data_IF_955853764569
#
_entry.id   IF_955853764569
#
_cell.length_a   1.000
_cell.length_b   1.000
_cell.length_c   1.000
_cell.angle_alpha   90.00
_cell.angle_beta   90.00
_cell.angle_gamma   90.00
#
_symmetry.space_group_name_H-M   'P 1'
#
loop_
_entity.id
_entity.type
_entity.pdbx_description
1 polymer ?
#
# COMPACT_ATOMS: atom_id res chain seq x y z
N UNK A 1 12.14 -17.70 -11.56
CA UNK A 1 11.08 -16.86 -11.42
C UNK A 1 10.19 -16.09 -10.00
N UNK A 2 11.03 -17.18 -9.25
CA UNK A 2 10.04 -16.14 -7.31
C UNK A 2 10.82 -14.75 -7.45
N UNK A 3 12.27 -14.50 -8.01
CA UNK A 3 12.82 -13.00 -7.96
C UNK A 3 12.07 -12.27 -8.75
N UNK A 4 11.91 -12.68 -9.82
CA UNK A 4 10.91 -11.96 -10.83
C UNK A 4 9.77 -11.14 -10.45
N UNK A 5 9.00 -12.55 -10.29
CA UNK A 5 8.02 -11.61 -9.35
C UNK A 5 8.15 -10.94 -8.04
N UNK A 6 9.00 -11.13 -7.01
CA UNK A 6 9.34 -10.31 -6.38
C UNK A 6 9.81 -8.63 -6.69
N UNK A 7 10.75 -8.44 -7.72
CA UNK A 7 11.09 -7.20 -8.24
C UNK A 7 9.79 -6.76 -9.22
N UNK A 8 9.15 -7.57 -9.67
CA UNK A 8 7.49 -6.80 -10.28
C UNK A 8 6.83 -6.38 -8.80
N UNK A 9 6.55 -7.09 -7.93
CA UNK A 9 5.33 -6.42 -6.57
C UNK A 9 6.19 -5.53 -5.92
N UNK A 10 7.40 -5.50 -6.05
CA UNK A 10 8.45 -4.04 -5.42
C UNK A 10 8.20 -2.67 -6.39
N UNK A 11 8.06 -3.00 -7.91
CA UNK A 11 7.69 -1.88 -8.66
C UNK A 11 6.15 -1.39 -8.66
N UNK A 12 5.69 -2.29 -8.14
CA UNK A 12 4.04 -1.59 -8.11
C UNK A 12 3.82 -1.72 -6.72
N UNK A 13 3.88 -1.85 -5.41
CA UNK A 13 3.91 -1.16 -4.25
C UNK A 13 4.55 -0.25 -4.20
N UNK A 14 5.82 0.35 -5.05
CA UNK A 14 6.34 1.66 -5.12
C UNK A 14 5.11 2.87 -5.77
N UNK A 15 4.51 2.17 -6.89
CA UNK A 15 3.48 2.99 -6.95
C UNK A 15 2.21 3.22 -6.09
N UNK A 16 1.36 2.53 -5.49
CA UNK A 16 0.60 2.69 -4.19
C UNK A 16 1.51 3.30 -3.10
N UNK A 17 2.87 2.96 -2.70
CA UNK A 17 3.26 3.91 -1.80
C UNK A 17 3.23 5.54 -1.90
N UNK A 18 3.88 5.98 -3.66
CA UNK A 18 3.68 6.86 -4.26
C UNK A 18 2.81 8.26 -4.49
N UNK A 19 1.95 7.61 -5.01
CA UNK A 19 0.49 7.89 -5.76
C UNK A 19 -0.93 7.60 -4.68
N UNK A 20 -0.55 6.53 -4.41
CA UNK A 20 -2.14 6.47 -3.38
C UNK A 20 -1.77 6.70 -2.20
N UNK A 21 -0.25 6.94 -1.54
CA UNK A 21 -0.22 7.34 -0.39
C UNK A 21 -0.20 6.17 0.84
N UNK A 22 0.01 4.96 0.25
CA UNK A 22 -0.24 3.83 1.06
C UNK A 22 1.43 3.69 2.06
N UNK A 23 1.21 3.32 3.54
CA UNK A 23 2.41 3.09 4.81
C UNK A 23 2.26 2.07 5.12
N UNK A 24 3.72 1.58 6.09
CA UNK A 24 3.61 0.41 6.26
C UNK A 24 3.33 0.97 8.21
N UNK A 25 2.84 0.02 8.53
CA UNK A 25 2.16 -1.52 8.34
C UNK A 25 1.39 -1.42 7.00
N UNK A 26 1.09 -2.24 5.98
CA UNK A 26 0.47 -2.71 5.25
C UNK A 26 -1.17 -3.38 5.84
N UNK A 27 -2.18 -2.18 6.19
CA UNK A 27 -3.80 -2.94 6.19
C UNK A 27 -4.47 -3.86 5.22
N UNK A 28 -4.31 -5.32 5.65
CA UNK A 28 -4.53 -5.73 4.57
C UNK A 28 -6.09 -6.81 5.39
N UNK A 29 -7.20 -6.36 4.52
CA UNK A 29 -8.20 -6.92 4.87
C UNK A 29 -8.73 -8.86 4.33
N UNK A 30 -8.68 -9.55 4.87
CA UNK A 30 -8.80 -10.71 4.72
C UNK A 30 -10.44 -11.47 4.96
N UNK A 31 -10.53 -12.26 3.28
CA UNK A 31 -11.67 -12.54 2.92
C UNK A 31 -12.22 -13.46 3.70
N UNK A 32 -12.51 -14.64 4.19
CA UNK A 32 -13.30 -16.13 4.72
C UNK A 32 -12.96 -17.05 3.92
N UNK A 33 -12.99 -16.81 2.37
CA UNK A 33 -12.29 -18.02 1.47
C UNK A 33 -11.19 -17.90 1.10
N UNK A 34 -10.33 -17.06 1.44
CA UNK A 34 -8.70 -17.22 1.44
C UNK A 34 -8.26 -17.82 2.84
N UNK A 35 -9.16 -17.48 3.91
CA UNK A 35 -8.79 -18.22 5.06
C UNK A 35 -8.94 -19.77 4.82
N UNK A 36 -10.16 -20.09 4.47
CA UNK A 36 -10.24 -21.73 3.82
C UNK A 36 -9.35 -22.02 2.65
N UNK A 37 -8.84 -21.70 2.11
CA UNK A 37 -8.01 -21.95 1.09
C UNK A 37 -6.63 -22.11 2.04
N UNK A 38 -5.77 -21.32 2.41
CA UNK A 38 -5.11 -21.33 3.25
C UNK A 38 -4.86 -22.06 4.13
N UNK A 39 -6.06 -23.29 5.11
CA UNK A 39 -6.23 -23.70 5.91
C UNK A 39 -6.16 -25.07 5.00
N UNK A 40 -6.69 -25.59 4.33
CA UNK A 40 -6.64 -26.41 3.49
C UNK A 40 -5.00 -26.76 2.58
N UNK A 41 -4.51 -25.66 2.83
CA UNK A 41 -3.20 -26.05 1.96
C UNK A 41 -2.23 -25.63 3.12
N UNK A 42 -2.44 -25.56 3.83
CA UNK A 42 -1.54 -25.90 5.26
C UNK A 42 -0.42 -24.58 4.86
N UNK A 43 -1.14 -23.44 4.64
CA UNK A 43 -0.25 -22.10 3.94
C UNK A 43 -0.55 -21.22 5.24
N UNK A 44 0.85 -20.57 5.73
CA UNK A 44 0.37 -19.25 6.78
C UNK A 44 0.70 -18.07 5.76
N UNK A 45 -0.65 -17.61 5.89
CA UNK A 45 -1.45 -16.89 5.71
C UNK A 45 -0.11 -15.29 6.01
N UNK A 46 -0.32 -14.87 7.14
CA UNK A 46 0.52 -13.91 7.30
C UNK A 46 2.13 -13.88 6.98
N UNK A 47 3.24 -14.81 6.77
CA UNK A 47 4.06 -15.34 5.85
C UNK A 47 4.24 -14.99 4.49
N UNK A 48 2.74 -15.58 3.84
CA UNK A 48 2.86 -15.01 2.69
C UNK A 48 2.70 -13.96 2.24
N UNK A 49 1.69 -12.81 3.44
CA UNK A 49 1.18 -11.60 2.43
C UNK A 49 2.87 -10.86 2.70
N UNK A 50 3.65 -10.92 3.99
CA UNK A 50 4.69 -10.81 4.35
C UNK A 50 5.54 -10.53 3.37
N UNK A 51 5.95 -11.98 2.62
CA UNK A 51 6.61 -12.18 1.25
C UNK A 51 5.51 -11.63 0.25
N UNK A 52 4.57 -11.77 0.20
CA UNK A 52 3.97 -10.61 -1.53
C UNK A 52 4.49 -9.69 -1.59
N UNK A 53 3.78 -8.62 -0.12
CA UNK A 53 4.13 -6.98 -0.11
C UNK A 53 5.32 -7.00 0.18
N UNK A 54 6.20 -7.56 0.50
CA UNK A 54 7.57 -7.29 0.75
C UNK A 54 8.50 -6.31 2.33
N UNK A 55 7.06 -5.89 3.17
CA UNK A 55 6.83 -4.94 4.28
C UNK A 55 5.80 -5.56 4.95
N UNK A 56 5.99 -4.82 6.61
CA UNK A 56 5.21 -5.32 7.80
C UNK A 56 3.85 -5.37 6.89
N UNK A 57 3.17 -6.22 7.48
CA UNK A 57 1.41 -6.40 7.39
C UNK A 57 0.75 -6.68 8.14
N UNK A 58 -0.35 -6.14 8.81
CA UNK A 58 -1.21 -6.17 9.44
C UNK A 58 -2.40 -6.95 9.23
N UNK A 59 -3.14 -8.07 9.24
CA UNK A 59 -3.99 -8.87 8.39
C UNK A 59 -4.81 -8.51 9.14
N UNK A 60 -6.17 -8.53 8.35
CA UNK A 60 -7.72 -7.47 9.25
C UNK A 60 -8.55 -8.77 8.68
N UNK A 61 -9.48 -9.01 9.57
CA UNK A 61 -10.64 -9.86 9.21
C UNK A 61 -12.15 -8.85 9.81
N UNK A 62 -13.02 -8.58 9.11
CA UNK A 62 -14.26 -8.12 9.51
C UNK A 62 -15.23 -9.06 9.83
N UNK A 63 -16.02 -8.28 10.80
CA UNK A 63 -17.30 -9.05 11.64
C UNK A 63 -18.27 -9.74 10.49
N UNK A 64 -18.30 -9.34 9.80
CA UNK A 64 -19.07 -9.70 8.69
C UNK A 64 -18.15 -11.80 8.14
N UNK A 65 -16.83 -11.64 7.74
CA UNK A 65 -16.28 -12.74 6.60
C UNK A 65 -16.33 -13.68 8.31
N UNK A 66 -16.37 -12.65 9.73
CA UNK A 66 -15.81 -13.96 11.05
C UNK A 66 -17.40 -14.86 11.11
N UNK A 67 -18.29 -14.11 10.65
CA UNK A 67 -19.39 -14.49 11.07
C UNK A 67 -19.89 -15.72 9.97
N UNK A 68 -19.16 -15.94 8.79
CA UNK A 68 -18.93 -16.85 7.54
C UNK A 68 -18.45 -17.92 8.05
N UNK A 69 -17.05 -17.55 8.74
CA UNK A 69 -16.16 -18.49 9.53
C UNK A 69 -17.03 -19.32 10.44
N UNK A 70 -17.79 -18.66 11.37
CA UNK A 70 -18.36 -19.65 12.00
C UNK A 70 -19.49 -20.53 11.92
N UNK A 71 -19.81 -19.90 10.65
CA UNK A 71 -21.08 -20.63 9.87
C UNK A 71 -20.66 -22.32 9.42
N UNK A 72 -18.95 -22.41 8.63
CA UNK A 72 -18.94 -23.58 8.64
C UNK A 72 -18.27 -24.20 9.70
N UNK A 73 -18.59 -24.25 11.11
CA UNK A 73 -18.33 -24.82 12.24
C UNK A 73 -16.84 -26.09 11.91
N UNK A 74 -15.92 -25.22 11.72
CA UNK A 74 -14.20 -25.57 11.98
C UNK A 74 -13.45 -24.89 13.18
N UNK A 75 -13.39 -25.53 14.25
CA UNK A 75 -12.70 -24.72 15.14
C UNK A 75 -11.51 -24.47 14.76
N UNK A 76 -10.57 -25.11 13.90
CA UNK A 76 -9.19 -24.61 13.23
C UNK A 76 -9.32 -23.33 12.26
N UNK A 77 -9.93 -23.66 11.89
CA UNK A 77 -10.40 -22.20 10.93
C UNK A 77 -10.64 -20.96 12.12
N UNK A 78 -11.62 -21.17 12.82
CA UNK A 78 -11.94 -19.94 13.52
C UNK A 78 -10.86 -19.86 14.60
N UNK A 79 -10.27 -20.67 14.97
CA UNK A 79 -8.73 -20.02 15.98
C UNK A 79 -8.03 -19.30 14.89
N UNK A 80 -7.67 -19.69 14.23
CA UNK A 80 -6.87 -19.12 12.85
C UNK A 80 -7.68 -17.60 11.99
N UNK A 81 -8.50 -17.43 11.70
CA UNK A 81 -9.52 -16.15 12.00
C UNK A 81 -9.75 -14.96 13.04
N UNK A 82 -9.64 -15.63 14.31
CA UNK A 82 -9.35 -15.08 15.81
C UNK A 82 -8.06 -14.58 16.34
N UNK A 83 -7.05 -15.21 15.04
CA UNK A 83 -5.82 -14.38 15.13
C UNK A 83 -5.57 -13.45 14.62
N UNK A 84 -6.44 -12.38 13.86
CA UNK A 84 -6.14 -11.96 13.19
C UNK A 84 -7.00 -10.23 13.98
N UNK A 85 -6.46 -9.13 13.85
CA UNK A 85 -7.00 -8.07 14.06
C UNK A 85 -8.64 -7.84 13.47
N UNK A 86 -9.27 -7.59 14.27
CA UNK A 86 -10.81 -7.24 13.90
C UNK A 86 -11.08 -5.82 13.56
N UNK A 87 -11.78 -5.82 12.24
CA UNK A 87 -12.57 -4.53 11.61
C UNK A 87 -13.41 -4.71 11.74
N UNK A 88 -14.02 -3.82 12.45
CA UNK A 88 -15.92 -3.91 12.94
C UNK A 88 -16.23 -3.06 11.65
N UNK A 89 -16.76 -3.35 11.02
CA UNK A 89 -18.24 -2.80 10.29
C UNK A 89 -19.39 -2.20 11.09
N UNK A 90 -20.00 -1.49 9.77
CA UNK A 90 -21.47 -0.48 10.53
C UNK A 90 -22.21 -1.48 9.92
N UNK A 91 -22.31 -3.08 10.02
CA UNK A 91 -23.45 -3.69 9.99
C UNK A 91 -23.96 -4.34 10.88
N UNK A 92 -25.09 -4.67 11.23
CA UNK A 92 -26.31 -5.16 12.85
C UNK A 92 -25.83 -6.36 12.79
N UNK A 93 -24.97 -6.88 13.92
CA UNK A 93 -24.81 -8.39 14.22
C UNK A 93 -25.94 -9.21 13.75
N UNK A 94 -27.25 -8.68 14.38
CA UNK A 94 -28.69 -9.44 13.76
C UNK A 94 -28.57 -9.88 12.44
N UNK A 95 -28.30 -9.22 11.54
CA UNK A 95 -28.70 -9.68 9.97
C UNK A 95 -26.77 -9.20 9.48
N UNK A 96 -26.46 -10.38 9.35
CA UNK A 96 -25.16 -10.25 8.82
C UNK A 96 -25.32 -10.17 7.29
N UNK A 97 -24.63 -9.04 6.90
CA UNK A 97 -24.43 -8.77 5.02
C UNK A 97 -23.26 -9.95 4.75
N UNK A 98 -23.54 -10.51 3.00
CA UNK A 98 -22.34 -11.32 3.13
C UNK A 98 -21.04 -10.95 2.82
N UNK A 99 -20.13 -11.37 2.92
CA UNK A 99 -18.73 -11.26 3.10
C UNK A 99 -18.06 -10.21 1.99
N UNK A 100 -18.69 -10.22 1.10
CA UNK A 100 -18.12 -10.06 -0.22
C UNK A 100 -18.93 -8.84 -0.32
N UNK A 101 -19.92 -8.40 0.13
CA UNK A 101 -20.83 -6.73 -0.19
C UNK A 101 -20.39 -6.14 1.24
N UNK A 102 -19.80 -6.64 2.30
CA UNK A 102 -19.06 -6.07 3.39
C UNK A 102 -18.09 -5.44 3.48
N UNK A 103 -16.52 -6.31 2.44
CA UNK A 103 -15.66 -5.68 2.12
C UNK A 103 -15.47 -5.09 1.23
N UNK A 104 -16.62 -4.71 0.28
CA UNK A 104 -17.36 -3.74 -0.30
C UNK A 104 -17.32 -2.39 -0.17
N UNK A 105 -18.26 -2.36 0.95
CA UNK A 105 -18.58 -1.47 1.77
C UNK A 105 -17.63 -0.88 2.69
N UNK A 106 -16.74 -1.53 2.84
CA UNK A 106 -15.27 -1.02 3.68
C UNK A 106 -14.52 -0.30 2.62
N UNK A 107 -13.96 -0.93 2.22
CA UNK A 107 -12.91 -0.48 1.19
C UNK A 107 -13.36 0.63 0.42
N UNK A 108 -14.52 0.78 -0.03
CA UNK A 108 -15.18 1.62 -1.28
C UNK A 108 -16.17 3.24 -0.20
N UNK A 109 -15.17 3.75 0.30
CA UNK A 109 -16.31 5.06 1.02
C UNK A 109 -15.76 6.19 -0.19
N UNK A 110 -16.80 6.70 -0.72
CA UNK A 110 -17.21 7.67 -1.65
C UNK A 110 -16.35 7.15 -3.04
N UNK A 111 -16.46 6.10 -3.21
CA UNK A 111 -15.59 5.69 -4.67
C UNK A 111 -14.24 5.68 -4.69
N UNK A 112 -13.58 5.53 -3.55
CA UNK A 112 -12.39 5.56 -3.22
C UNK A 112 -11.88 5.05 -2.23
N UNK A 113 -10.31 4.20 -2.15
CA UNK A 113 -10.15 3.48 -0.81
C UNK A 113 -9.37 4.21 0.28
N UNK A 114 -10.39 5.19 1.00
CA UNK A 114 -9.89 5.98 1.86
C UNK A 114 -8.95 5.30 2.53
N UNK A 115 -9.30 4.25 3.41
CA UNK A 115 -8.47 4.12 4.55
C UNK A 115 -6.96 3.00 3.73
N UNK A 116 -6.77 3.23 2.42
CA UNK A 116 -5.99 2.18 1.87
C UNK A 116 -5.98 0.69 2.31
N UNK A 117 -6.90 -0.06 2.21
CA UNK A 117 -6.96 -0.90 2.35
C UNK A 117 -6.14 -2.23 0.99
N UNK A 118 -5.32 -3.12 1.73
CA UNK A 118 -5.13 -4.21 0.51
C UNK A 118 -6.87 -5.04 0.93
N UNK A 119 -6.89 -5.90 -0.15
CA UNK A 119 -7.56 -6.54 0.08
C UNK A 119 -7.17 -8.16 -0.55
N UNK A 120 -7.43 -9.35 0.31
CA UNK A 120 -7.00 -10.49 0.19
C UNK A 120 -8.22 -10.88 0.15
N UNK A 121 -8.69 -11.83 -0.97
CA UNK A 121 -9.50 -12.55 -1.31
C UNK A 121 -9.59 -13.23 -2.72
N UNK A 122 -10.46 -14.40 -2.59
CA UNK A 122 -10.60 -15.49 -3.66
C UNK A 122 -11.75 -15.03 -5.14
N UNK A 123 -12.79 -14.41 -4.29
CA UNK A 123 -13.84 -13.96 -4.60
C UNK A 123 -13.43 -13.23 -5.76
N UNK A 124 -14.02 -13.72 -7.52
CA UNK A 124 -13.59 -12.83 -8.63
C UNK A 124 -14.27 -12.14 -8.78
N UNK A 125 -15.77 -12.37 -8.57
CA UNK A 125 -16.81 -10.87 -8.34
C UNK A 125 -16.69 -10.01 -7.88
N UNK A 126 -15.96 -10.22 -6.23
CA UNK A 126 -15.29 -8.83 -5.07
C UNK A 126 -14.23 -7.85 -6.21
N UNK A 127 -13.23 -8.93 -6.78
CA UNK A 127 -12.18 -8.92 -7.34
C UNK A 127 -12.25 -8.12 -8.16
N UNK A 128 -13.39 -8.33 -9.06
CA UNK A 128 -13.63 -7.83 -10.41
C UNK A 128 -14.06 -6.50 -10.11
N UNK A 129 -15.65 -6.59 -8.81
CA UNK A 129 -16.03 -4.72 -8.48
C UNK A 129 -14.96 -4.16 -8.19
N UNK A 130 -13.67 -4.58 -7.54
CA UNK A 130 -12.86 -3.95 -6.73
C UNK A 130 -11.83 -2.75 -7.74
N UNK A 131 -11.52 -3.99 -8.92
CA UNK A 131 -10.48 -3.17 -9.89
C UNK A 131 -10.76 -2.09 -10.64
N UNK A 132 -12.10 -1.90 -10.89
CA UNK A 132 -12.64 -0.49 -11.01
C UNK A 132 -12.39 0.94 -10.77
N UNK A 133 -11.72 0.27 -9.30
CA UNK A 133 -11.63 1.34 -8.41
C UNK A 133 -10.46 1.31 -8.30
N UNK A 134 -9.50 2.71 -8.83
CA UNK A 134 -8.37 3.16 -8.25
C UNK A 134 -7.32 2.83 -7.31
N UNK A 135 -6.30 2.71 -6.37
CA UNK A 135 -5.38 2.72 -5.54
C UNK A 135 -6.10 0.77 -4.72
N UNK A 136 -6.60 0.05 -5.31
CA UNK A 136 -7.32 -0.97 -4.66
C UNK A 136 -5.86 -2.48 -4.71
N UNK A 137 -4.84 -2.98 -3.78
CA UNK A 137 -3.66 -3.50 -4.11
C UNK A 137 -4.88 -4.93 -4.23
N UNK A 138 -4.89 -5.71 -4.66
CA UNK A 138 -5.48 -7.36 -4.92
C UNK A 138 -4.60 -8.59 -4.35
N UNK A 139 -4.90 -9.44 -3.57
CA UNK A 139 -3.94 -10.48 -3.24
C UNK A 139 -5.03 -11.39 -3.60
N UNK A 140 -4.54 -13.08 -3.74
CA UNK A 140 -5.22 -14.26 -4.22
C UNK A 140 -4.50 -15.34 -4.02
N UNK A 141 -5.09 -16.60 -3.99
CA UNK A 141 -4.04 -17.79 -3.67
C UNK A 141 -4.09 -18.25 -5.15
N UNK A 142 -3.13 -18.71 -6.26
CA UNK A 142 -3.17 -19.91 -6.74
C UNK A 142 -2.07 -21.15 -6.72
N UNK A 143 -2.82 -22.06 -6.72
CA UNK A 143 -1.92 -23.45 -6.65
C UNK A 143 -0.71 -23.39 -5.14
N UNK A 144 -1.45 -23.19 -3.94
CA UNK A 144 -0.68 -22.96 -3.16
C UNK A 144 0.63 -22.04 -2.95
N UNK A 145 0.65 -20.71 -4.03
CA UNK A 145 0.92 -19.60 -3.90
C UNK A 145 0.16 -18.63 -4.19
N UNK A 146 0.76 -17.44 -3.17
CA UNK A 146 -0.01 -16.00 -2.67
C UNK A 146 0.62 -15.04 -3.84
N UNK A 147 -0.52 -14.70 -4.51
CA UNK A 147 0.11 -13.54 -6.30
C UNK A 147 -1.18 -12.27 -5.94
N UNK A 148 0.06 -11.08 -5.74
CA UNK A 148 -1.06 -9.81 -6.18
C UNK A 148 -1.03 -9.70 -7.13
N UNK A 149 -2.33 -9.21 -7.62
CA UNK A 149 -2.92 -8.80 -9.28
C UNK A 149 -1.77 -7.86 -9.77
N UNK A 150 -1.79 -7.89 -11.29
CA UNK A 150 -1.50 -6.41 -11.65
C UNK A 150 -2.20 -5.06 -10.90
N UNK A 151 -1.73 -4.14 -11.81
CA UNK A 151 -1.68 -3.10 -11.51
C UNK A 151 -3.82 -2.72 -12.15
N UNK A 152 -4.61 -2.68 -11.32
CA UNK A 152 -5.93 -1.96 -12.16
C UNK A 152 -6.05 -1.51 -13.20
N UNK A 153 -6.46 -1.59 -14.33
CA UNK A 153 -6.27 -0.57 -15.46
C UNK A 153 -6.63 0.57 -14.78
N UNK A 154 -7.71 1.19 -14.17
CA UNK A 154 -8.04 2.56 -13.30
C UNK A 154 -6.83 2.71 -12.73
N UNK A 155 -5.87 2.00 -11.80
CA UNK A 155 -4.81 2.42 -10.83
C UNK A 155 -4.14 2.88 -11.87
N UNK A 156 -3.66 2.23 -12.53
CA UNK A 156 -2.84 2.26 -14.06
C UNK A 156 -3.06 4.00 -14.56
N UNK A 157 -4.11 4.74 -15.03
CA UNK A 157 -4.65 5.15 -15.35
C UNK A 157 -4.98 7.09 -14.38
N UNK A 158 -5.02 5.99 -13.35
CA UNK A 158 -4.95 7.09 -12.23
C UNK A 158 -3.36 7.79 -12.06
N UNK A 159 -2.73 6.85 -11.61
CA UNK A 159 -1.19 6.92 -11.50
C UNK A 159 -0.66 8.04 -12.43
N UNK A 160 -0.54 7.76 -13.85
CA UNK A 160 -0.17 8.22 -15.31
C UNK A 160 -0.95 9.67 -15.23
N UNK A 161 -1.85 9.61 -15.03
CA UNK A 161 -2.64 11.43 -14.62
C UNK A 161 -2.04 12.17 -13.98
N UNK A 162 -1.77 11.49 -12.85
CA UNK A 162 -1.01 11.98 -11.13
C UNK A 162 0.11 12.97 -11.55
N UNK A 163 1.24 11.23 -12.40
CA UNK A 163 2.75 11.73 -12.49
C UNK A 163 2.89 12.95 -13.76
N UNK A 164 1.41 12.65 -14.52
CA UNK A 164 2.08 13.77 -15.64
C UNK A 164 1.52 15.24 -15.34
N UNK A 165 0.36 15.11 -14.14
CA UNK A 165 -0.01 16.54 -13.50
C UNK A 165 1.47 16.88 -12.88
N UNK A 166 2.16 16.35 -11.88
CA UNK A 166 3.38 16.32 -11.48
C UNK A 166 4.95 17.43 -12.26
N UNK A 167 4.69 16.20 -13.69
CA UNK A 167 5.79 17.07 -14.46
C UNK A 167 5.24 17.84 -15.14
N UNK A 168 4.12 18.41 -15.49
CA UNK A 168 3.53 19.50 -16.03
C UNK A 168 3.73 20.77 -15.13
N UNK A 169 3.23 20.47 -13.78
CA UNK A 169 3.52 21.58 -13.16
C UNK A 169 4.84 21.92 -12.62
N UNK A 170 5.57 21.27 -12.70
CA UNK A 170 7.31 21.50 -12.41
C UNK A 170 7.90 21.98 -13.42
N UNK A 171 7.52 21.85 -14.36
CA UNK A 171 8.17 22.63 -15.61
C UNK A 171 7.62 23.67 -16.20
N UNK A 172 6.19 24.22 -15.96
CA UNK A 172 5.37 25.45 -16.41
C UNK A 172 5.50 26.54 -14.78
N UNK A 173 5.54 26.02 -13.49
CA UNK A 173 5.53 26.97 -12.64
C UNK A 173 7.07 27.52 -12.55
N UNK A 174 7.35 28.90 -13.21
CA UNK A 174 8.31 29.65 -12.48
C UNK A 174 8.46 29.84 -11.31
N UNK A 175 7.50 29.81 -10.08
CA UNK A 175 7.40 30.11 -8.72
C UNK A 175 8.47 29.01 -7.88
N UNK A 176 8.38 27.26 -8.48
CA UNK A 176 9.32 26.47 -8.02
C UNK A 176 11.02 26.70 -7.62
N UNK A 177 11.49 27.83 -8.79
CA UNK A 177 12.82 27.61 -8.48
C UNK A 177 13.00 28.77 -7.37
N UNK A 178 11.83 29.80 -6.47
CA UNK A 178 11.86 30.48 -5.88
C UNK A 178 11.72 30.41 -4.26
N UNK A 179 12.01 29.33 -3.56
CA UNK A 179 11.50 29.08 -2.20
C UNK A 179 11.33 30.56 -1.55
N UNK A 180 9.62 30.60 -1.42
CA UNK A 180 9.52 31.44 -0.64
C UNK A 180 9.50 30.86 0.84
N UNK A 181 10.36 31.52 1.52
CA UNK A 181 10.34 30.68 3.26
C UNK A 181 9.04 30.74 4.17
N UNK A 182 8.29 30.73 3.83
CA UNK A 182 6.88 30.58 4.40
C UNK A 182 5.83 29.93 4.59
N UNK A 183 5.55 29.07 5.49
CA UNK A 183 4.71 28.11 5.34
C UNK A 183 5.32 26.44 5.57
N UNK A 184 6.20 26.25 6.95
CA UNK A 184 6.29 24.90 7.83
C UNK A 184 5.66 25.72 9.45
N UNK A 185 4.09 25.87 9.83
CA UNK A 185 4.52 26.47 11.39
C UNK A 185 4.43 24.95 12.36
N UNK A 186 4.66 24.13 12.21
CA UNK A 186 5.08 22.77 12.88
C UNK A 186 6.26 22.65 13.59
N UNK A 187 7.34 23.08 14.17
CA UNK A 187 8.79 22.58 14.53
C UNK A 187 9.10 23.71 15.25
N UNK A 188 8.87 24.11 16.10
CA UNK A 188 9.62 25.10 17.14
C UNK A 188 10.56 23.94 18.07
N UNK A 189 11.54 24.57 18.12
CA UNK A 189 13.12 24.30 19.09
C UNK A 189 13.82 23.45 18.43
N UNK A 190 15.16 23.61 18.40
CA UNK A 190 16.05 24.40 18.74
C UNK A 190 16.92 24.65 17.56
N UNK A 191 16.69 26.17 17.64
CA UNK A 191 17.97 26.70 16.16
C UNK A 191 19.07 27.20 17.02
N UNK A 192 20.41 26.75 17.14
CA UNK A 192 21.40 27.28 17.58
C UNK A 192 21.55 28.00 15.88
N UNK A 193 22.30 29.00 15.68
CA UNK A 193 22.23 29.86 14.64
C UNK A 193 23.59 29.27 13.86
N UNK A 194 24.15 28.56 12.70
CA UNK A 194 25.04 28.27 12.37
C UNK A 194 25.43 29.84 11.30
N UNK A 195 26.10 30.30 11.08
CA UNK A 195 26.78 31.36 10.20
C UNK A 195 27.35 30.91 9.35
N UNK A 196 26.33 31.43 8.03
CA UNK A 196 26.76 31.23 6.71
C UNK A 196 28.18 31.82 6.14
N UNK A 197 29.37 31.12 6.31
CA UNK A 197 30.63 31.82 5.72
C UNK A 197 30.31 32.25 3.96
N UNK A 198 31.00 33.58 4.11
CA UNK A 198 30.88 33.95 2.95
C UNK A 198 31.73 33.02 2.23
N UNK A 199 31.73 32.36 0.83
CA UNK A 199 31.79 31.94 -0.01
C UNK A 199 33.29 32.66 -0.55
N UNK A 200 34.65 32.96 -0.76
CA UNK A 200 35.40 33.20 -1.40
C UNK A 200 35.54 32.80 -2.93
N UNK A 201 36.52 33.78 -3.46
CA UNK A 201 36.59 33.36 -4.96
C UNK A 201 36.88 32.42 -5.49
N UNK A 202 36.45 31.81 -6.23
CA UNK A 202 36.62 30.31 -6.44
C UNK A 202 37.78 30.21 -7.02
N UNK A 203 39.07 29.46 -6.69
CA UNK A 203 40.12 29.49 -6.40
C UNK A 203 40.41 28.28 -7.74
N UNK A 204 41.40 27.93 -8.87
CA UNK A 204 41.38 26.90 -9.76
C UNK A 204 41.08 25.81 -9.33
N UNK A 205 40.35 24.70 -10.02
CA UNK A 205 40.40 23.23 -9.37
C UNK A 205 42.22 22.81 -9.41
N UNK A 206 42.46 22.21 -7.76
CA UNK A 206 43.69 21.67 -8.16
C UNK A 206 44.33 20.72 -8.51
N UNK A 207 43.70 19.65 -9.47
CA UNK A 207 43.94 18.74 -10.65
C UNK A 207 44.53 19.94 -11.90
N UNK A 208 44.01 21.03 -11.74
CA UNK A 208 44.32 21.72 -13.48
C UNK A 208 46.04 22.84 -12.86
N UNK A 209 46.42 22.85 -11.65
CA UNK A 209 47.42 23.45 -11.60
C UNK A 209 48.91 22.72 -11.56
N UNK A 210 49.76 22.50 -12.81
CA UNK A 210 50.64 22.12 -12.68
C UNK A 210 51.68 21.67 -11.38
N UNK A 211 52.10 21.27 -10.82
CA UNK A 211 53.03 20.63 -9.75
C UNK A 211 54.10 21.67 -9.74
N UNK A 212 54.59 22.15 -8.65
CA UNK A 212 56.01 23.29 -8.77
C UNK A 212 57.33 21.97 -9.00
N UNK A 213 58.13 22.26 -10.15
CA UNK A 213 58.97 21.76 -10.15
C UNK A 213 60.27 21.52 -8.95
N UNK A 214 60.70 20.71 -8.68
CA UNK A 214 61.65 21.29 -7.26
C UNK A 214 63.24 21.02 -8.43
#
# INVERSE_FOLDING_TARGET
MRQKRAKQYRKQMLVYKHTFKFREPYQVIVDEQIVQVCEQSSYDLKKGLERTIQAEVRPMITQCCMEELYKTKNQKLIEYGKSFERRRCNHPPAKPVPSHECIKSIVIVDGENKHRYVVASENEQLRWSLRKIPGIPLIYMNRAVMVMEPLSKASAQASRTLERGKLSKGLNDVKVGFKNPVMDEDEKEVAEKVVKKRKGPKEPNPLSIKKKKT
#
